data_IF_339342276023
#
_entry.id   IF_339342276023
#
_cell.length_a   1.000
_cell.length_b   1.000
_cell.length_c   1.000
_cell.angle_alpha   90.00
_cell.angle_beta   90.00
_cell.angle_gamma   90.00
#
_symmetry.space_group_name_H-M   'P 1'
#
loop_
_entity.id
_entity.type
_entity.pdbx_description
1 polymer ?
#
# COMPACT_ATOMS: atom_id res chain seq x y z
N UNK A 1 -10.35 -26.42 -26.82
CA UNK A 1 -8.89 -26.80 -27.48
C UNK A 1 -8.33 -26.36 -26.38
N UNK A 2 -7.40 -27.28 -26.00
CA UNK A 2 -6.59 -27.21 -24.72
C UNK A 2 -5.74 -25.96 -24.81
N UNK A 3 -5.87 -24.52 -24.26
CA UNK A 3 -5.50 -23.74 -24.08
C UNK A 3 -4.25 -23.46 -23.63
N UNK A 4 -3.37 -24.36 -23.63
CA UNK A 4 -1.96 -24.21 -23.03
C UNK A 4 -1.49 -23.17 -22.88
N UNK A 5 -0.73 -22.41 -22.48
CA UNK A 5 0.54 -21.27 -22.37
C UNK A 5 2.05 -21.52 -22.66
N UNK A 6 1.85 -21.19 -23.64
CA UNK A 6 3.57 -21.52 -24.76
C UNK A 6 4.33 -20.14 -23.59
N UNK A 7 5.33 -20.67 -23.07
CA UNK A 7 6.68 -20.11 -22.56
C UNK A 7 7.82 -20.85 -22.74
N UNK A 8 8.33 -19.83 -23.47
CA UNK A 8 10.06 -20.42 -23.78
C UNK A 8 11.04 -19.52 -23.09
N UNK A 9 11.58 -20.46 -22.87
CA UNK A 9 13.03 -20.19 -21.72
C UNK A 9 14.23 -19.72 -22.47
N UNK A 10 14.95 -18.49 -22.46
CA UNK A 10 15.71 -17.78 -23.01
C UNK A 10 16.90 -17.02 -22.48
N UNK A 11 17.85 -16.95 -22.64
CA UNK A 11 18.95 -16.10 -21.78
C UNK A 11 19.19 -14.61 -22.97
N UNK A 12 18.99 -13.52 -22.09
CA UNK A 12 19.31 -12.47 -22.65
C UNK A 12 20.65 -11.81 -22.15
N UNK A 13 21.85 -11.34 -23.31
CA UNK A 13 23.10 -10.62 -23.03
C UNK A 13 22.63 -9.27 -22.04
N UNK A 14 23.60 -8.98 -21.08
CA UNK A 14 23.27 -7.57 -20.67
C UNK A 14 23.70 -6.23 -21.84
N UNK A 15 24.62 -6.73 -22.72
CA UNK A 15 25.03 -5.68 -24.18
C UNK A 15 23.66 -5.49 -25.09
N UNK A 16 23.07 -6.64 -25.26
CA UNK A 16 21.74 -6.93 -26.39
C UNK A 16 20.31 -6.56 -25.22
N UNK A 17 20.57 -6.39 -24.25
CA UNK A 17 19.05 -5.81 -23.42
C UNK A 17 19.00 -4.14 -23.70
N UNK A 18 19.89 -3.65 -23.02
CA UNK A 18 20.97 -2.45 -23.01
C UNK A 18 20.27 -1.46 -24.60
N UNK A 19 20.92 -2.45 -25.85
CA UNK A 19 20.76 -1.92 -26.84
C UNK A 19 19.13 -1.72 -27.25
N UNK A 20 18.59 -3.03 -27.06
CA UNK A 20 17.05 -2.69 -26.69
C UNK A 20 16.20 -2.03 -26.01
N UNK A 21 16.82 -1.63 -25.19
CA UNK A 21 16.24 -0.61 -24.27
C UNK A 21 15.93 0.78 -24.89
N UNK A 22 17.39 1.01 -25.40
CA UNK A 22 17.86 2.52 -26.17
C UNK A 22 17.15 2.63 -27.43
N UNK A 23 17.22 1.41 -27.77
CA UNK A 23 15.96 1.50 -28.62
C UNK A 23 14.20 1.37 -28.81
N UNK A 24 14.09 1.49 -27.17
CA UNK A 24 12.52 2.22 -26.78
C UNK A 24 11.62 0.50 -26.82
N UNK A 25 12.22 -0.91 -26.97
CA UNK A 25 11.78 -1.87 -27.16
C UNK A 25 11.17 -2.61 -26.04
N UNK A 26 11.21 -2.20 -25.25
CA UNK A 26 10.74 -2.52 -23.85
C UNK A 26 8.95 -1.60 -23.25
N UNK A 27 8.42 -2.26 -22.91
CA UNK A 27 7.18 -1.35 -22.05
C UNK A 27 7.26 -1.92 -20.55
N UNK A 28 7.70 -1.15 -19.83
CA UNK A 28 7.20 -0.72 -18.51
C UNK A 28 6.10 -0.30 -17.55
N UNK A 29 5.19 0.06 -18.36
CA UNK A 29 4.30 0.56 -17.98
C UNK A 29 2.90 -0.51 -17.76
N UNK A 30 3.13 -1.61 -17.32
CA UNK A 30 2.02 -2.85 -16.85
C UNK A 30 1.10 -2.15 -15.68
N UNK A 31 -0.46 -1.93 -16.25
CA UNK A 31 -1.18 -1.42 -15.51
C UNK A 31 -1.42 -2.29 -14.13
N UNK A 32 -0.84 -3.73 -13.46
CA UNK A 32 -0.94 -4.71 -12.82
C UNK A 32 0.53 -4.73 -11.76
N UNK A 33 1.37 -3.75 -12.21
CA UNK A 33 2.40 -3.95 -11.63
C UNK A 33 2.70 -2.79 -10.40
N UNK A 34 3.14 -3.30 -9.13
CA UNK A 34 3.15 -2.12 -7.83
C UNK A 34 4.41 -0.99 -8.09
N UNK A 35 3.99 -0.03 -7.79
CA UNK A 35 5.22 0.61 -7.41
C UNK A 35 6.40 0.35 -6.28
N UNK A 36 6.66 -0.43 -6.32
CA UNK A 36 7.44 -0.88 -4.95
C UNK A 36 8.69 -0.90 -5.84
N UNK A 37 9.75 0.20 -5.18
CA UNK A 37 10.80 0.61 -5.45
C UNK A 37 12.14 -0.19 -4.90
N UNK A 38 13.29 -0.79 -5.36
CA UNK A 38 13.79 -1.48 -4.36
C UNK A 38 14.78 -0.94 -3.27
N UNK A 39 15.52 -1.09 -2.42
CA UNK A 39 16.16 -0.04 -1.93
C UNK A 39 17.52 -0.46 -2.54
N UNK A 40 18.46 0.80 -2.14
CA UNK A 40 19.85 0.42 -2.43
C UNK A 40 20.68 -0.13 -2.47
N UNK A 41 20.38 -0.81 -0.83
CA UNK A 41 21.09 -2.46 -0.64
C UNK A 41 20.47 -3.85 -1.71
N UNK A 42 19.34 -3.63 -2.09
CA UNK A 42 18.54 -4.79 -2.71
C UNK A 42 19.19 -4.36 -4.53
N UNK A 43 19.64 -3.11 -5.10
CA UNK A 43 19.61 -2.68 -6.05
C UNK A 43 21.54 -3.33 -6.15
N UNK A 44 22.14 -2.87 -5.13
CA UNK A 44 23.74 -3.21 -5.11
C UNK A 44 24.05 -4.52 -4.88
N UNK A 45 22.97 -5.37 -4.30
CA UNK A 45 23.20 -7.01 -4.30
C UNK A 45 23.09 -7.69 -5.71
N UNK A 46 21.81 -6.99 -6.60
CA UNK A 46 21.72 -7.57 -7.82
C UNK A 46 23.12 -7.28 -8.82
N UNK A 47 23.58 -6.43 -8.50
CA UNK A 47 24.86 -5.87 -9.19
C UNK A 47 26.35 -6.58 -8.60
N UNK A 48 26.30 -7.00 -7.45
CA UNK A 48 27.10 -7.77 -6.85
C UNK A 48 26.78 -9.57 -7.52
N UNK A 49 26.05 -9.33 -7.55
CA UNK A 49 25.43 -11.19 -8.26
C UNK A 49 25.81 -11.22 -9.72
N UNK A 50 25.20 -10.44 -10.42
CA UNK A 50 25.74 -10.04 -12.03
C UNK A 50 27.38 -10.29 -12.14
N UNK A 51 27.90 -9.14 -11.32
CA UNK A 51 29.38 -9.09 -11.91
C UNK A 51 30.47 -10.54 -11.45
N UNK A 52 29.77 -11.54 -10.40
CA UNK A 52 30.16 -12.42 -9.47
C UNK A 52 29.73 -13.79 -9.94
N UNK A 53 28.83 -13.36 -11.72
CA UNK A 53 28.05 -14.41 -12.05
C UNK A 53 27.25 -15.72 -11.54
N UNK A 54 26.95 -14.86 -10.72
CA UNK A 54 25.57 -15.86 -9.78
C UNK A 54 24.70 -16.02 -10.23
N UNK A 55 23.41 -16.81 -10.17
CA UNK A 55 22.22 -16.86 -10.96
C UNK A 55 21.22 -16.18 -10.71
N UNK A 56 20.41 -15.17 -11.29
CA UNK A 56 19.35 -14.32 -11.36
C UNK A 56 17.89 -14.82 -11.12
N UNK A 57 16.86 -14.82 -10.65
CA UNK A 57 15.59 -14.92 -10.98
C UNK A 57 15.39 -14.50 -12.47
N UNK A 58 14.61 -15.40 -13.05
CA UNK A 58 14.07 -15.04 -14.95
C UNK A 58 13.27 -13.28 -14.40
N UNK A 59 13.40 -12.90 -15.79
CA UNK A 59 12.79 -11.87 -15.81
C UNK A 59 11.38 -12.58 -17.24
N UNK A 60 10.04 -11.32 -16.96
CA UNK A 60 9.06 -12.77 -18.14
C UNK A 60 9.15 -11.68 -18.68
N UNK A 61 8.57 -11.67 -20.02
CA UNK A 61 8.27 -10.49 -21.02
C UNK A 61 6.82 -11.41 -21.63
N UNK A 62 5.90 -10.45 -22.29
CA UNK A 62 4.87 -10.83 -23.21
C UNK A 62 5.50 -10.31 -24.36
N UNK A 63 5.73 -11.26 -25.76
CA UNK A 63 6.41 -10.64 -26.82
C UNK A 63 5.06 -9.96 -27.36
N UNK A 64 4.89 -8.78 -28.09
CA UNK A 64 4.10 -7.89 -28.96
C UNK A 64 5.06 -8.13 -30.16
N UNK A 65 4.22 -8.19 -31.39
CA UNK A 65 4.94 -8.11 -32.81
C UNK A 65 3.70 -7.22 -33.60
N UNK A 66 4.86 -6.14 -34.00
CA UNK A 66 3.49 -5.02 -34.91
C UNK A 66 3.50 -5.60 -36.30
N UNK A 67 2.72 -6.07 -36.80
CA UNK A 67 1.99 -6.34 -37.79
C UNK A 67 2.59 -5.54 -38.61
N UNK A 68 2.68 -4.41 -39.09
CA UNK A 68 3.13 -3.52 -39.92
C UNK A 68 4.87 -3.02 -40.26
N UNK A 69 5.13 -3.13 -39.44
CA UNK A 69 6.16 -2.72 -39.35
C UNK A 69 7.69 -4.35 -38.76
N UNK A 70 6.75 -5.29 -38.56
CA UNK A 70 7.73 -6.70 -37.80
C UNK A 70 8.44 -6.11 -36.78
N UNK A 71 8.25 -5.39 -36.09
CA UNK A 71 8.95 -4.91 -34.75
C UNK A 71 8.45 -5.45 -33.53
N UNK A 72 9.56 -6.59 -32.68
CA UNK A 72 9.09 -6.79 -31.38
C UNK A 72 9.35 -6.31 -30.39
N UNK A 73 8.02 -5.92 -30.10
CA UNK A 73 7.90 -5.32 -28.52
C UNK A 73 7.65 -6.31 -27.28
N UNK A 74 8.28 -5.56 -26.30
CA UNK A 74 8.11 -6.78 -25.04
C UNK A 74 7.53 -5.49 -23.70
N UNK A 75 6.18 -6.31 -23.51
CA UNK A 75 5.67 -5.56 -22.20
C UNK A 75 6.56 -6.63 -20.81
N UNK A 76 7.41 -6.06 -19.79
CA UNK A 76 7.99 -6.43 -19.11
C UNK A 76 6.63 -6.68 -18.07
N UNK A 77 6.44 -8.02 -17.55
CA UNK A 77 5.51 -8.73 -16.48
C UNK A 77 6.13 -8.68 -15.39
N UNK A 78 7.60 -9.31 -15.42
CA UNK A 78 7.83 -9.28 -13.79
C UNK A 78 9.57 -9.54 -14.26
N UNK A 79 10.12 -8.56 -13.50
CA UNK A 79 11.41 -7.97 -13.37
C UNK A 79 12.03 -6.73 -13.87
N UNK A 80 10.87 -5.69 -13.24
CA UNK A 80 11.10 -4.58 -13.71
C UNK A 80 12.32 -3.71 -12.86
N UNK A 81 12.00 -4.21 -11.94
CA UNK A 81 13.14 -3.56 -10.66
C UNK A 81 14.25 -4.41 -11.06
N UNK A 82 14.44 -5.92 -11.43
CA UNK A 82 16.14 -6.00 -12.50
C UNK A 82 16.76 -5.35 -13.11
N UNK A 83 15.57 -5.24 -14.53
CA UNK A 83 15.95 -4.31 -15.49
C UNK A 83 16.32 -2.86 -15.56
N UNK A 84 15.55 -2.26 -14.45
CA UNK A 84 15.83 -0.71 -14.02
C UNK A 84 17.27 -0.64 -13.45
N UNK A 85 17.43 -1.64 -12.28
CA UNK A 85 19.15 -1.76 -11.75
C UNK A 85 19.60 -1.92 -12.56
N UNK A 86 19.96 -2.24 -13.34
CA UNK A 86 20.93 -2.88 -14.02
C UNK A 86 21.17 -1.42 -15.31
N UNK A 87 19.98 -0.57 -15.22
CA UNK A 87 19.95 0.48 -16.20
C UNK A 87 20.71 1.55 -15.41
N UNK A 88 20.18 1.42 -14.16
CA UNK A 88 20.71 2.56 -13.25
C UNK A 88 22.13 2.68 -12.99
N UNK A 89 22.76 1.04 -12.71
CA UNK A 89 24.12 0.63 -12.71
C UNK A 89 25.12 1.37 -13.81
N UNK A 90 24.37 1.23 -15.22
CA UNK A 90 25.16 1.44 -16.39
C UNK A 90 25.15 2.69 -16.49
N UNK A 91 23.91 3.93 -16.02
CA UNK A 91 23.81 5.07 -16.11
C UNK A 91 25.14 6.02 -14.70
N UNK A 92 25.64 5.02 -13.82
CA UNK A 92 25.69 5.69 -12.76
C UNK A 92 24.90 6.46 -11.69
N UNK A 93 23.77 5.81 -11.08
CA UNK A 93 23.32 6.13 -10.50
C UNK A 93 23.27 4.99 -9.40
N UNK A 94 23.67 4.36 -9.13
CA UNK A 94 24.13 3.45 -8.15
C UNK A 94 25.54 2.59 -8.36
N UNK A 95 26.36 2.48 -6.87
CA UNK A 95 27.39 1.67 -7.31
C UNK A 95 27.28 0.18 -6.50
N UNK A 96 28.58 -0.38 -6.68
CA UNK A 96 28.62 -1.22 -5.91
C UNK A 96 28.76 -1.25 -4.23
N UNK A 97 28.44 -2.38 -3.72
CA UNK A 97 28.22 -2.49 -2.28
C UNK A 97 29.69 -2.56 -1.97
N UNK A 98 29.71 -1.72 -0.21
CA UNK A 98 30.62 -1.54 0.40
C UNK A 98 31.74 -2.67 0.33
N UNK A 99 31.19 -3.93 0.61
CA UNK A 99 31.30 -5.21 1.09
C UNK A 99 31.60 -6.03 -0.07
N UNK A 100 31.90 -5.79 -1.58
CA UNK A 100 31.92 -6.56 -2.62
C UNK A 100 33.06 -7.79 -2.35
N UNK A 101 33.81 -7.21 -1.88
CA UNK A 101 35.35 -7.79 -1.90
C UNK A 101 34.86 -9.11 -0.66
N UNK A 102 34.07 -9.38 0.61
CA UNK A 102 33.82 -9.82 1.73
C UNK A 102 33.75 -11.14 1.12
N UNK A 103 33.53 -11.96 0.13
CA UNK A 103 33.26 -13.40 -0.20
C UNK A 103 34.32 -13.97 -1.02
N UNK A 104 33.88 -15.25 -1.33
CA UNK A 104 35.18 -16.04 -1.80
C UNK A 104 35.42 -15.50 -3.19
N UNK A 105 34.54 -14.47 -3.80
CA UNK A 105 34.32 -14.62 -5.42
C UNK A 105 34.96 -13.07 -5.77
N UNK A 106 34.82 -12.01 -4.52
CA UNK A 106 34.97 -11.06 -4.61
C UNK A 106 36.15 -10.42 -4.46
N UNK A 107 36.43 -8.99 -5.03
CA UNK A 107 37.19 -8.07 -5.07
C UNK A 107 37.41 -6.85 -3.95
N UNK A 108 38.22 -6.57 -3.08
CA UNK A 108 38.25 -5.24 -2.21
C UNK A 108 38.36 -3.79 -3.47
N UNK A 109 38.97 -4.13 -4.31
CA UNK A 109 38.79 -3.01 -5.42
C UNK A 109 38.11 -2.27 -5.69
N UNK A 110 37.09 -3.42 -5.73
CA UNK A 110 36.00 -3.23 -6.52
C UNK A 110 34.48 -2.59 -5.45
N UNK A 111 34.98 -2.25 -4.24
CA UNK A 111 33.92 -2.06 -3.17
C UNK A 111 33.54 -0.32 -3.75
N UNK A 112 32.18 -0.19 -3.43
CA UNK A 112 31.49 1.07 -3.76
C UNK A 112 31.60 1.54 -5.08
N UNK A 113 32.97 0.87 -6.09
CA UNK A 113 32.76 1.44 -7.74
C UNK A 113 31.72 1.53 -8.47
N UNK A 114 31.52 2.88 -9.39
CA UNK A 114 30.83 2.94 -10.31
C UNK A 114 31.14 2.08 -11.49
N UNK A 115 30.00 2.51 -12.45
CA UNK A 115 30.05 1.35 -13.42
C UNK A 115 31.23 2.62 -14.23
N UNK A 116 31.25 3.52 -14.57
CA UNK A 116 32.71 3.88 -15.13
C UNK A 116 34.13 3.83 -14.69
N UNK A 117 33.61 4.02 -13.34
CA UNK A 117 35.32 3.67 -12.47
C UNK A 117 35.40 1.92 -13.01
N UNK A 118 34.91 0.92 -13.41
CA UNK A 118 34.97 -0.43 -13.68
C UNK A 118 35.72 -0.09 -15.39
N UNK A 119 35.93 1.05 -15.88
CA UNK A 119 37.02 1.27 -16.92
C UNK A 119 38.19 0.82 -16.81
N UNK A 120 38.50 1.09 -15.64
CA UNK A 120 40.04 0.66 -15.01
C UNK A 120 39.88 -1.00 -14.78
N UNK A 121 39.15 -1.70 -14.41
CA UNK A 121 38.65 -2.89 -14.29
C UNK A 121 38.41 -3.65 -15.05
N UNK A 122 38.70 -3.46 -16.25
CA UNK A 122 38.26 -4.29 -17.48
C UNK A 122 37.47 -5.82 -17.84
N UNK A 123 38.34 -6.77 -17.41
CA UNK A 123 37.90 -8.04 -17.22
C UNK A 123 36.34 -7.97 -16.26
N UNK A 124 36.45 -7.39 -15.30
CA UNK A 124 35.33 -7.01 -14.54
C UNK A 124 33.78 -6.11 -15.18
N UNK A 125 34.23 -5.16 -16.37
CA UNK A 125 33.27 -4.29 -16.93
C UNK A 125 32.47 -5.53 -18.24
N UNK A 126 33.98 -6.13 -18.94
CA UNK A 126 33.52 -7.36 -19.76
C UNK A 126 32.91 -8.60 -19.61
N UNK A 127 32.66 -8.91 -18.42
CA UNK A 127 31.75 -10.00 -17.50
C UNK A 127 30.63 -9.62 -17.60
N UNK A 128 30.27 -7.99 -16.68
CA UNK A 128 29.45 -7.60 -16.46
C UNK A 128 28.39 -7.61 -18.07
N UNK A 129 29.00 -7.55 -18.85
CA UNK A 129 28.55 -6.88 -20.14
C UNK A 129 28.00 -8.49 -21.25
N UNK A 130 28.69 -9.32 -20.48
CA UNK A 130 28.24 -10.97 -21.16
C UNK A 130 27.54 -11.54 -20.16
N UNK A 131 26.84 -11.15 -19.24
CA UNK A 131 26.02 -11.94 -18.12
C UNK A 131 24.85 -12.11 -19.06
N UNK A 132 24.28 -13.12 -18.57
CA UNK A 132 22.76 -13.89 -19.75
C UNK A 132 21.81 -13.81 -18.57
N UNK A 133 21.02 -13.11 -18.60
CA UNK A 133 19.69 -12.13 -18.00
C UNK A 133 19.06 -13.61 -18.27
N UNK A 134 18.23 -14.53 -17.10
CA UNK A 134 17.48 -15.32 -17.77
C UNK A 134 16.10 -14.61 -18.22
N UNK A 135 15.62 -15.13 -19.45
CA UNK A 135 13.97 -14.69 -19.71
C UNK A 135 13.33 -15.49 -19.90
N UNK A 136 12.11 -15.29 -19.94
CA UNK A 136 10.85 -16.83 -20.11
C UNK A 136 9.97 -15.34 -21.14
N UNK A 137 9.38 -15.72 -22.45
CA UNK A 137 8.81 -15.20 -23.06
C UNK A 137 7.38 -15.77 -23.13
N UNK A 138 6.45 -15.06 -23.24
CA UNK A 138 4.92 -15.58 -22.82
C UNK A 138 4.42 -15.00 -24.09
N UNK A 139 3.81 -15.97 -24.99
CA UNK A 139 3.15 -15.93 -26.65
C UNK A 139 1.75 -15.89 -25.76
N UNK A 140 1.30 -14.62 -25.58
CA UNK A 140 -0.69 -14.53 -25.44
C UNK A 140 -0.86 -13.18 -25.69
N UNK A 141 -1.90 -13.13 -26.22
CA UNK A 141 -2.51 -12.13 -27.03
C UNK A 141 -3.73 -11.67 -25.65
N UNK A 142 -4.09 -12.70 -24.57
CA UNK A 142 -4.54 -12.34 -23.46
C UNK A 142 -4.12 -11.50 -22.40
N UNK A 143 -4.95 -10.65 -22.03
CA UNK A 143 -4.29 -9.60 -20.77
C UNK A 143 -4.61 -10.28 -19.74
N UNK A 144 -5.97 -11.47 -19.58
CA UNK A 144 -6.13 -12.03 -18.10
C UNK A 144 -5.22 -13.22 -18.13
N UNK A 145 -5.22 -13.56 -19.13
CA UNK A 145 -4.03 -14.93 -19.11
C UNK A 145 -2.53 -14.37 -18.21
N UNK A 146 -2.10 -12.88 -19.11
CA UNK A 146 -1.17 -12.63 -18.48
C UNK A 146 -1.11 -12.02 -16.83
N UNK A 147 -2.53 -11.39 -16.29
CA UNK A 147 -2.55 -10.76 -15.01
C UNK A 147 -2.49 -12.75 -14.17
N UNK A 148 -2.72 -13.55 -14.90
CA UNK A 148 -2.86 -14.56 -13.94
C UNK A 148 -1.89 -15.14 -13.93
N UNK A 149 -0.69 -14.91 -14.74
CA UNK A 149 0.24 -15.29 -14.95
C UNK A 149 1.60 -14.27 -13.61
N UNK A 150 1.05 -13.02 -14.12
CA UNK A 150 1.94 -12.43 -12.94
C UNK A 150 0.96 -12.66 -11.79
N UNK A 151 -0.07 -12.57 -11.25
CA UNK A 151 -0.61 -13.27 -10.05
C UNK A 151 0.36 -13.99 -9.30
N UNK A 152 0.34 -15.51 -10.29
CA UNK A 152 0.93 -16.94 -9.77
C UNK A 152 2.49 -16.35 -9.20
N UNK A 153 3.59 -15.52 -10.00
CA UNK A 153 4.39 -14.99 -10.01
C UNK A 153 5.03 -14.54 -8.39
N UNK A 154 4.10 -13.98 -8.26
CA UNK A 154 3.79 -12.98 -7.13
C UNK A 154 3.41 -13.90 -6.02
N UNK A 155 2.56 -14.93 -6.39
CA UNK A 155 2.05 -15.62 -5.01
C UNK A 155 3.30 -16.24 -4.42
N UNK A 156 4.30 -16.59 -5.03
CA UNK A 156 5.18 -17.56 -4.52
C UNK A 156 6.59 -16.27 -3.67
N UNK A 157 5.60 -14.85 -3.97
CA UNK A 157 6.29 -13.70 -2.80
C UNK A 157 5.17 -13.47 -1.75
N UNK A 158 5.20 -12.38 -1.14
CA UNK A 158 3.92 -12.03 -0.15
C UNK A 158 3.00 -11.65 -0.71
N UNK A 159 1.94 -12.36 -0.65
CA UNK A 159 0.68 -11.88 -1.36
C UNK A 159 0.00 -11.02 -1.13
N UNK A 160 -0.32 -10.17 -2.53
CA UNK A 160 -1.39 -9.31 -2.32
C UNK A 160 -2.04 -9.20 -1.20
N UNK A 161 -1.85 -8.04 -0.17
CA UNK A 161 -3.11 -7.85 0.80
C UNK A 161 -4.04 -7.37 0.14
N UNK A 162 -5.47 -7.76 0.37
CA UNK A 162 -7.11 -7.72 0.45
C UNK A 162 -6.62 -6.35 -0.35
N UNK A 163 -6.33 -5.03 0.57
CA UNK A 163 -6.49 -3.70 0.04
C UNK A 163 -6.25 -3.41 -1.40
N UNK A 164 -4.64 -3.63 -1.29
CA UNK A 164 -3.80 -3.78 -2.78
C UNK A 164 -4.59 -4.29 -4.00
N UNK A 165 -5.44 -5.62 -3.53
CA UNK A 165 -6.35 -5.84 -4.61
C UNK A 165 -7.68 -5.11 -4.49
N UNK A 166 -7.87 -4.14 -3.84
CA UNK A 166 -9.02 -3.43 -3.88
C UNK A 166 -8.53 -2.12 -4.93
N UNK A 167 -7.43 -1.58 -4.74
CA UNK A 167 -6.94 -0.82 -5.40
C UNK A 167 -6.70 -1.18 -6.80
N UNK A 168 -6.22 -2.31 -7.33
CA UNK A 168 -5.80 -2.91 -8.58
C UNK A 168 -7.46 -2.53 -9.13
N UNK A 169 -8.29 -3.07 -8.64
CA UNK A 169 -9.73 -3.26 -8.91
C UNK A 169 -10.57 -2.01 -9.20
N UNK A 170 -10.59 -0.89 -8.40
CA UNK A 170 -11.07 -0.08 -8.20
C UNK A 170 -10.76 1.47 -8.54
N UNK A 171 -9.14 1.91 -8.64
CA UNK A 171 -8.54 2.79 -8.58
C UNK A 171 -8.75 3.56 -9.23
N UNK A 172 -9.14 3.35 -10.36
CA UNK A 172 -10.54 4.39 -10.84
C UNK A 172 -11.88 5.08 -11.06
N UNK A 173 -12.31 4.38 -9.93
CA UNK A 173 -13.46 4.28 -9.34
C UNK A 173 -13.55 5.95 -8.53
N UNK A 174 -14.70 6.46 -8.40
CA UNK A 174 -14.48 7.99 -8.07
C UNK A 174 -14.67 7.76 -6.58
N UNK A 175 -15.41 6.49 -5.99
CA UNK A 175 -15.01 6.26 -4.56
C UNK A 175 -13.83 6.15 -4.21
N UNK A 176 -12.86 5.15 -5.17
CA UNK A 176 -11.65 4.92 -4.51
C UNK A 176 -10.34 6.37 -4.64
N UNK A 177 -10.63 6.98 -5.75
CA UNK A 177 -9.98 8.62 -5.30
C UNK A 177 -10.41 8.92 -4.06
N UNK A 178 -11.85 9.62 -3.92
CA UNK A 178 -12.11 10.00 -2.87
C UNK A 178 -11.29 9.66 -1.50
N UNK A 179 -11.31 8.10 -1.61
CA UNK A 179 -10.89 7.51 -0.58
C UNK A 179 -9.41 7.89 -0.33
N UNK A 180 -8.24 8.53 -1.25
CA UNK A 180 -7.33 9.04 -1.54
C UNK A 180 -7.34 10.35 -0.88
N UNK A 181 -8.14 11.15 -1.22
CA UNK A 181 -8.37 12.41 -0.95
C UNK A 181 -8.41 12.49 0.71
N UNK A 182 -9.28 11.69 0.99
CA UNK A 182 -9.68 12.00 2.70
C UNK A 182 -8.38 11.23 2.98
N UNK A 183 -7.49 10.35 2.74
CA UNK A 183 -6.35 9.89 3.11
C UNK A 183 -5.56 11.14 3.17
N UNK A 184 -5.17 11.82 2.48
CA UNK A 184 -4.40 12.99 2.56
C UNK A 184 -4.81 14.30 2.88
N UNK A 185 -6.24 14.64 3.21
CA UNK A 185 -6.46 15.67 3.77
C UNK A 185 -6.73 15.48 5.27
N UNK A 186 -6.57 14.29 5.70
CA UNK A 186 -7.37 14.16 7.71
C UNK A 186 -6.54 14.49 8.23
N UNK A 187 -6.95 14.88 9.18
CA UNK A 187 -6.44 15.19 10.51
C UNK A 187 -5.02 13.98 11.56
N UNK A 188 -5.48 12.75 11.05
CA UNK A 188 -4.36 12.02 11.48
C UNK A 188 -3.43 10.82 10.03
N UNK A 189 -2.90 11.90 9.12
CA UNK A 189 -2.30 11.25 8.05
C UNK A 189 -0.69 11.43 9.01
N UNK A 190 0.03 12.44 9.38
CA UNK A 190 0.75 11.68 10.59
C UNK A 190 1.14 10.84 11.31
N UNK A 191 -0.22 10.41 12.10
CA UNK A 191 -0.44 9.27 12.77
C UNK A 191 -0.75 8.07 11.89
N UNK A 192 -0.93 7.92 10.98
CA UNK A 192 -1.13 6.57 10.08
C UNK A 192 0.40 6.31 9.70
N UNK A 193 0.97 7.15 9.02
CA UNK A 193 1.95 7.05 9.09
C UNK A 193 2.97 6.11 10.55
N UNK A 194 2.90 6.81 11.26
CA UNK A 194 3.49 6.09 12.38
C UNK A 194 2.97 4.06 12.82
N UNK A 195 1.35 4.41 12.94
CA UNK A 195 0.96 2.96 13.01
C UNK A 195 0.40 2.23 12.33
N UNK A 196 0.63 2.09 10.92
CA UNK A 196 0.29 1.78 9.90
C UNK A 196 0.99 1.00 9.08
N UNK A 197 0.60 0.29 7.99
CA UNK A 197 1.81 -0.02 7.21
C UNK A 197 1.09 0.58 5.47
N UNK A 198 1.89 2.11 5.31
CA UNK A 198 1.00 2.71 4.63
C UNK A 198 1.40 2.78 3.13
N UNK A 199 2.88 1.53 3.18
CA UNK A 199 3.39 0.58 1.55
C UNK A 199 2.48 -0.29 0.96
N UNK A 200 1.72 -0.92 2.13
CA UNK A 200 0.30 -2.16 2.03
C UNK A 200 -0.91 -1.28 1.76
N UNK A 201 -1.17 -0.42 1.93
CA UNK A 201 -2.30 0.76 2.35
C UNK A 201 -3.33 0.58 3.02
N UNK A 202 -2.58 0.13 4.39
CA UNK A 202 -3.35 -0.19 5.69
C UNK A 202 -4.22 1.38 5.86
N UNK A 203 -3.62 2.64 5.51
CA UNK A 203 -4.20 3.90 5.26
C UNK A 203 -5.42 4.09 4.81
N UNK A 204 -5.18 3.79 3.35
CA UNK A 204 -6.72 3.19 2.69
C UNK A 204 -8.08 2.27 2.84
N UNK A 205 -7.17 1.57 3.76
CA UNK A 205 -8.60 0.37 4.34
C UNK A 205 -9.08 1.00 5.57
N UNK A 206 -8.31 1.38 6.18
CA UNK A 206 -8.67 2.22 7.61
C UNK A 206 -9.98 3.27 7.31
N UNK A 207 -9.29 4.33 6.30
CA UNK A 207 -9.90 5.21 5.52
C UNK A 207 -11.27 4.65 5.03
N UNK A 208 -11.53 3.78 4.35
CA UNK A 208 -12.80 2.67 3.56
C UNK A 208 -13.83 2.62 5.18
N UNK A 209 -13.08 1.89 6.07
CA UNK A 209 -13.94 1.64 7.23
C UNK A 209 -14.64 2.65 7.71
N UNK A 210 -14.24 4.43 7.81
CA UNK A 210 -15.05 5.44 8.41
C UNK A 210 -15.84 5.45 6.98
N UNK A 211 -15.57 5.76 6.11
CA UNK A 211 -16.46 6.14 4.58
C UNK A 211 -17.37 5.02 4.71
N UNK A 212 -17.16 3.74 5.22
CA UNK A 212 -18.01 3.10 4.94
C UNK A 212 -19.26 2.88 6.32
N UNK A 213 -18.47 3.47 7.40
CA UNK A 213 -19.37 3.56 8.50
C UNK A 213 -20.16 4.76 8.35
N UNK A 214 -19.98 5.90 7.78
CA UNK A 214 -20.40 6.97 7.35
C UNK A 214 -21.93 6.49 6.38
N UNK A 215 -21.51 5.84 5.43
CA UNK A 215 -22.53 5.51 4.10
C UNK A 215 -23.26 4.55 4.39
N UNK A 216 -23.07 3.89 4.99
CA UNK A 216 -23.99 2.50 5.37
C UNK A 216 -24.97 3.07 6.41
N UNK A 217 -24.31 4.05 7.46
CA UNK A 217 -24.90 4.56 9.07
C UNK A 217 -24.74 3.01 9.50
N UNK A 218 -24.17 2.53 9.90
CA UNK A 218 -24.37 0.93 10.42
C UNK A 218 -22.50 0.91 11.14
N UNK A 219 -22.73 0.32 12.39
CA UNK A 219 -21.27 -0.31 12.54
C UNK A 219 -21.27 -1.95 12.45
N UNK A 220 -20.17 -2.38 10.90
CA UNK A 220 -19.95 -3.54 10.46
C UNK A 220 -18.82 -4.21 11.55
N UNK A 221 -18.36 -4.96 10.94
CA UNK A 221 -17.55 -6.05 10.96
C UNK A 221 -16.49 -5.89 9.66
N UNK A 222 -15.78 -4.84 9.45
CA UNK A 222 -14.78 -4.62 8.01
C UNK A 222 -13.99 -6.32 8.04
N UNK A 223 -14.79 -7.42 7.65
CA UNK A 223 -13.75 -8.46 7.26
C UNK A 223 -13.61 -8.01 5.75
N UNK A 224 -12.32 -9.15 5.05
CA UNK A 224 -12.25 -9.06 3.91
C UNK A 224 -13.73 -8.91 2.61
N UNK A 225 -14.17 -10.22 3.27
CA UNK A 225 -15.55 -9.86 1.91
C UNK A 225 -16.62 -9.17 2.54
N UNK A 226 -17.00 -8.50 3.79
CA UNK A 226 -17.58 -7.19 3.59
C UNK A 226 -16.82 -6.16 3.09
N UNK A 227 -15.82 -5.84 3.06
CA UNK A 227 -15.10 -4.61 2.62
C UNK A 227 -15.68 -4.91 0.78
N UNK A 228 -15.01 -5.76 0.67
CA UNK A 228 -15.11 -6.11 -1.29
C UNK A 228 -16.46 -6.07 -1.50
N UNK A 229 -17.62 -6.67 -0.53
CA UNK A 229 -18.72 -6.33 -0.72
C UNK A 229 -19.42 -4.80 -1.28
N UNK A 230 -18.78 -3.91 0.11
CA UNK A 230 -18.73 -2.54 0.22
C UNK A 230 -17.84 -1.79 -0.88
N UNK A 231 -17.02 -2.04 -1.25
CA UNK A 231 -16.22 -1.90 -2.36
C UNK A 231 -17.36 -1.92 -3.73
N UNK A 232 -17.61 -2.84 -3.84
CA UNK A 232 -18.81 -3.33 -5.02
C UNK A 232 -19.95 -2.43 -5.54
N UNK A 233 -20.57 -2.42 -3.91
CA UNK A 233 -22.13 -1.21 -4.03
C UNK A 233 -21.78 0.11 -4.02
N UNK A 234 -20.51 0.43 -4.07
CA UNK A 234 -20.62 2.16 -3.68
C UNK A 234 -19.50 2.33 -4.70
N UNK A 235 -18.64 1.60 -5.53
CA UNK A 235 -17.79 2.20 -6.90
C UNK A 235 -18.47 3.64 -7.21
N UNK A 236 -19.96 3.20 -7.58
CA UNK A 236 -20.22 4.00 -8.56
C UNK A 236 -21.90 4.73 -8.11
N UNK A 237 -21.86 4.92 -6.75
CA UNK A 237 -23.07 4.94 -5.93
C UNK A 237 -22.69 6.61 -5.08
N UNK A 238 -21.42 7.01 -5.35
CA UNK A 238 -21.12 7.94 -4.57
C UNK A 238 -21.55 9.15 -5.04
N UNK A 239 -22.34 10.01 -4.34
CA UNK A 239 -22.73 11.39 -4.29
C UNK A 239 -21.95 12.77 -3.82
N UNK A 240 -22.14 13.88 -4.19
CA UNK A 240 -21.71 14.78 -3.99
C UNK A 240 -21.66 15.24 -2.04
N UNK A 241 -22.67 14.82 -1.82
CA UNK A 241 -23.69 14.97 -0.60
C UNK A 241 -22.96 13.92 0.17
N UNK A 242 -22.48 13.21 -0.25
CA UNK A 242 -22.14 12.22 0.68
C UNK A 242 -20.28 12.56 1.06
N UNK A 243 -20.17 13.26 -0.42
CA UNK A 243 -18.29 13.71 0.07
C UNK A 243 -18.07 14.83 0.88
N UNK A 244 -19.60 15.78 0.81
CA UNK A 244 -19.36 17.03 1.54
C UNK A 244 -19.57 16.50 3.02
N UNK A 245 -20.61 15.70 3.05
CA UNK A 245 -21.06 14.98 4.69
C UNK A 245 -19.46 14.49 5.56
N UNK A 246 -19.01 13.42 4.51
CA UNK A 246 -17.56 13.01 5.07
C UNK A 246 -16.46 14.11 6.05
N UNK A 247 -16.17 15.32 5.01
CA UNK A 247 -15.71 16.45 4.95
C UNK A 247 -15.43 16.98 5.80
N UNK A 248 -16.96 17.52 6.03
CA UNK A 248 -17.59 18.15 7.11
C UNK A 248 -17.46 17.37 8.65
N UNK A 249 -17.61 15.93 8.56
CA UNK A 249 -17.18 15.01 9.82
C UNK A 249 -15.60 15.30 10.04
N UNK A 250 -14.78 15.68 9.14
CA UNK A 250 -13.53 15.70 9.27
C UNK A 250 -12.98 17.24 9.45
N UNK A 251 -13.66 18.23 8.83
CA UNK A 251 -13.32 19.46 9.98
C UNK A 251 -13.93 19.22 10.84
N UNK A 252 -15.20 18.40 11.21
CA UNK A 252 -15.23 18.47 13.22
C UNK A 252 -14.67 18.29 13.94
N UNK A 253 -13.85 16.49 13.49
CA UNK A 253 -12.75 16.09 14.45
C UNK A 253 -11.19 16.49 14.54
N UNK A 254 -10.93 17.67 13.07
CA UNK A 254 -9.82 18.84 13.38
C UNK A 254 -10.18 19.57 14.49
N UNK A 255 -11.46 20.20 14.66
CA UNK A 255 -11.86 21.16 15.33
C UNK A 255 -12.14 20.50 16.68
N UNK A 256 -11.55 19.33 17.18
CA UNK A 256 -11.93 18.85 18.72
C UNK A 256 -10.51 19.24 18.92
N UNK A 257 -9.52 18.89 18.17
CA UNK A 257 -7.63 18.95 18.86
C UNK A 257 -7.57 18.25 20.09
N UNK A 258 -7.66 17.42 20.02
CA UNK A 258 -7.40 16.21 20.78
C UNK A 258 -6.44 15.79 21.60
N UNK A 259 -5.81 15.74 22.58
CA UNK A 259 -4.11 15.43 23.06
C UNK A 259 -4.00 13.84 22.51
N UNK A 260 -3.80 13.18 21.13
CA UNK A 260 -4.08 11.87 20.76
C UNK A 260 -2.85 11.03 21.63
N UNK A 261 -1.91 11.64 21.61
CA UNK A 261 -0.36 11.24 22.32
C UNK A 261 -0.43 11.14 23.41
N UNK A 262 -0.87 12.26 24.37
CA UNK A 262 -1.16 12.14 25.66
C UNK A 262 -2.15 11.46 26.26
N UNK A 263 -2.97 11.51 25.78
CA UNK A 263 -4.34 10.20 26.07
C UNK A 263 -4.09 8.83 25.50
N UNK A 264 -2.64 9.11 24.63
CA UNK A 264 -2.68 7.36 23.98
C UNK A 264 -3.99 6.67 23.05
N UNK A 265 -4.16 7.62 22.68
CA UNK A 265 -5.53 7.18 21.87
C UNK A 265 -5.47 7.49 20.58
N UNK A 266 -4.33 7.45 20.15
CA UNK A 266 -3.70 7.22 18.66
C UNK A 266 -3.82 5.72 17.87
N UNK A 267 -4.19 4.84 18.18
CA UNK A 267 -4.52 3.39 17.79
C UNK A 267 -5.93 3.75 17.04
N UNK A 268 -5.73 2.61 15.45
CA UNK A 268 -7.20 2.59 15.01
C UNK A 268 -8.40 2.50 15.48
N UNK A 269 -8.14 1.64 16.73
CA UNK A 269 -9.48 0.77 17.43
C UNK A 269 -9.90 2.29 17.80
N UNK A 270 -8.77 3.36 18.27
CA UNK A 270 -9.62 4.48 19.35
C UNK A 270 -9.97 5.62 17.84
N UNK A 271 -9.31 5.97 16.88
CA UNK A 271 -10.02 7.16 15.50
C UNK A 271 -11.16 6.60 15.78
N UNK A 272 -11.33 5.08 15.31
CA UNK A 272 -12.86 4.38 14.95
C UNK A 272 -14.01 4.79 15.82
N UNK A 273 -13.53 5.19 17.45
CA UNK A 273 -14.66 4.90 18.32
C UNK A 273 -14.64 6.76 18.11
N UNK A 274 -13.52 7.46 17.71
CA UNK A 274 -13.75 8.99 17.52
C UNK A 274 -14.54 9.73 16.61
N UNK A 275 -14.02 8.90 15.62
CA UNK A 275 -15.14 9.11 14.32
C UNK A 275 -16.44 8.62 14.29
N UNK A 276 -16.47 7.64 15.08
CA UNK A 276 -17.84 7.61 15.08
C UNK A 276 -18.78 8.25 15.90
N UNK A 277 -18.35 8.88 17.04
CA UNK A 277 -19.32 9.71 17.96
C UNK A 277 -18.95 11.67 17.66
N UNK A 278 -17.84 11.42 16.66
CA UNK A 278 -18.00 12.91 16.10
C UNK A 278 -18.93 12.86 15.04
N UNK A 279 -19.80 11.87 14.27
CA UNK A 279 -20.27 12.03 13.29
C UNK A 279 -21.28 12.19 14.43
N UNK A 280 -22.01 10.92 14.85
CA UNK A 280 -23.58 11.33 15.87
C UNK A 280 -23.30 12.54 16.52
N UNK A 281 -22.26 13.08 16.31
CA UNK A 281 -22.58 14.23 17.30
C UNK A 281 -22.77 15.99 16.57
N UNK A 282 -22.39 15.45 15.33
CA UNK A 282 -22.43 16.33 14.10
C UNK A 282 -23.54 16.72 13.53
N UNK A 283 -24.03 14.99 13.39
CA UNK A 283 -25.66 15.34 12.81
C UNK A 283 -27.07 15.80 13.83
N UNK A 284 -26.40 15.52 14.86
CA UNK A 284 -27.12 15.48 15.73
C UNK A 284 -26.67 17.90 16.06
N UNK A 285 -26.09 18.55 15.70
CA UNK A 285 -25.60 19.73 15.80
C UNK A 285 -25.10 20.24 17.30
N UNK A 286 -24.44 19.34 17.48
CA UNK A 286 -23.53 19.61 18.81
C UNK A 286 -22.38 20.27 18.52
N UNK A 287 -21.88 21.43 19.12
CA UNK A 287 -20.64 21.89 18.60
C UNK A 287 -19.63 21.13 19.30
N UNK A 288 -18.27 20.94 18.60
CA UNK A 288 -17.15 20.79 18.76
C UNK A 288 -16.70 20.95 20.11
N UNK A 289 -16.96 22.13 20.55
CA UNK A 289 -16.48 22.66 21.46
C UNK A 289 -17.19 21.79 22.86
N UNK A 290 -18.33 21.74 22.94
CA UNK A 290 -18.70 20.95 23.95
C UNK A 290 -18.35 19.27 23.99
N UNK A 291 -18.30 18.98 22.73
CA UNK A 291 -18.19 17.28 22.63
C UNK A 291 -16.33 17.27 23.12
N UNK A 292 -15.69 18.12 22.92
CA UNK A 292 -14.28 18.03 23.13
C UNK A 292 -13.90 17.75 24.54
N UNK A 293 -14.99 18.81 24.85
CA UNK A 293 -14.25 18.98 26.80
C UNK A 293 -14.84 17.66 27.48
N UNK A 294 -15.97 17.06 26.80
CA UNK A 294 -16.51 15.81 27.26
C UNK A 294 -15.19 14.46 26.98
N UNK A 295 -14.92 14.75 25.41
CA UNK A 295 -13.71 13.54 25.25
C UNK A 295 -12.59 13.66 26.04
N UNK A 296 -12.07 15.10 26.51
CA UNK A 296 -11.09 15.30 27.35
C UNK A 296 -11.16 14.82 28.80
N UNK A 297 -12.36 15.10 29.12
CA UNK A 297 -13.05 14.69 30.73
C UNK A 297 -13.25 13.27 30.50
N UNK A 298 -13.54 12.31 29.56
CA UNK A 298 -13.73 11.20 29.38
C UNK A 298 -12.22 10.35 29.68
N UNK A 299 -11.00 10.90 28.57
CA UNK A 299 -10.06 10.15 28.65
C UNK A 299 -9.46 10.47 29.78
N UNK A 300 -9.08 11.54 30.35
CA UNK A 300 -8.96 12.24 31.55
C UNK A 300 -9.09 10.76 32.39
N UNK A 301 -10.62 10.47 32.95
CA UNK A 301 -10.73 9.50 34.02
C UNK A 301 -10.35 8.58 33.69
N UNK A 302 -10.37 8.06 32.24
CA UNK A 302 -10.23 6.77 31.77
C UNK A 302 -8.76 6.33 31.90
N UNK A 303 -7.61 7.38 31.84
CA UNK A 303 -6.28 7.33 31.70
C UNK A 303 -5.74 7.02 33.06
N UNK A 304 -6.08 7.98 34.07
CA UNK A 304 -5.95 8.09 35.56
C UNK A 304 -6.82 6.87 36.49
N UNK A 305 -7.57 6.24 35.57
CA UNK A 305 -8.34 5.19 36.17
C UNK A 305 -9.27 5.54 37.60
N UNK A 306 -9.81 6.57 36.84
CA UNK A 306 -11.21 7.23 38.17
C UNK A 306 -12.50 6.29 37.90
N UNK A 307 -13.06 6.10 38.77
CA UNK A 307 -14.49 5.72 38.26
C UNK A 307 -15.07 6.71 37.30
N UNK A 308 -15.82 6.21 36.40
CA UNK A 308 -16.50 7.07 35.64
C UNK A 308 -17.42 5.98 34.40
N UNK A 309 -18.38 6.93 34.07
CA UNK A 309 -19.86 6.04 33.39
C UNK A 309 -18.82 5.51 31.81
N UNK A 310 -19.32 4.31 31.31
CA UNK A 310 -18.75 3.83 30.58
C UNK A 310 -17.18 3.43 30.17
N UNK A 311 -16.03 3.66 31.56
CA UNK A 311 -14.57 3.67 31.43
C UNK A 311 -14.33 2.07 31.73
N UNK A 312 -15.36 1.49 32.13
CA UNK A 312 -14.96 -0.26 32.27
C UNK A 312 -15.18 -1.04 30.37
N UNK A 313 -16.59 -0.26 29.99
CA UNK A 313 -17.04 -1.21 28.84
C UNK A 313 -16.12 -0.68 27.93
N UNK A 314 -15.54 0.39 27.70
CA UNK A 314 -14.31 1.40 26.94
C UNK A 314 -13.00 0.10 27.04
N UNK A 315 -12.57 0.24 28.33
CA UNK A 315 -11.49 -0.96 28.96
C UNK A 315 -11.53 -2.13 27.96
N UNK A 316 -12.85 -2.78 28.27
CA UNK A 316 -13.28 -4.36 28.32
C UNK A 316 -13.30 -4.44 26.50
N UNK A 317 -13.78 -3.15 25.63
CA UNK A 317 -14.02 -3.52 24.07
C UNK A 317 -12.54 -3.27 23.62
N UNK A 318 -11.28 -3.44 24.37
CA UNK A 318 -9.88 -2.86 23.93
C UNK A 318 -9.08 -4.08 24.18
N UNK A 319 -9.68 -4.97 24.96
CA UNK A 319 -8.90 -6.16 25.14
C UNK A 319 -8.72 -7.49 24.61
N UNK A 320 -10.08 -7.51 23.27
CA UNK A 320 -9.99 -8.96 22.53
C UNK A 320 -10.89 -8.48 21.26
N UNK A 321 -10.41 -8.94 19.70
CA UNK A 321 -11.14 -8.36 19.05
C UNK A 321 -11.58 -7.14 18.55
N UNK A 322 -10.73 -6.34 19.26
CA UNK A 322 -10.70 -4.52 19.08
C UNK A 322 -11.62 -3.83 18.07
N UNK A 323 -11.53 -4.37 16.78
CA UNK A 323 -11.99 -4.44 15.59
C UNK A 323 -12.93 -4.90 15.06
N UNK A 324 -14.06 -5.93 16.07
CA UNK A 324 -15.35 -6.24 15.89
C UNK A 324 -16.12 -5.50 15.98
N UNK A 325 -17.34 -6.08 15.54
CA UNK A 325 -18.27 -4.68 15.48
C UNK A 325 -19.19 -4.59 16.99
N UNK A 326 -18.91 -5.58 17.90
CA UNK A 326 -19.34 -5.37 19.34
C UNK A 326 -18.47 -4.44 19.79
N UNK A 327 -17.00 -4.49 19.73
CA UNK A 327 -16.21 -3.77 20.55
C UNK A 327 -16.04 -2.66 19.59
N UNK A 328 -16.32 -2.27 18.64
CA UNK A 328 -16.93 -1.29 18.03
C UNK A 328 -18.04 -0.19 18.61
N UNK A 329 -18.48 -0.98 18.63
CA UNK A 329 -20.29 -0.57 19.26
C UNK A 329 -19.62 0.06 20.61
N UNK A 330 -19.56 -1.01 21.79
CA UNK A 330 -19.15 -0.81 23.04
C UNK A 330 -18.45 0.28 23.14
N UNK A 331 -17.52 0.92 22.26
CA UNK A 331 -16.56 1.75 22.51
C UNK A 331 -17.32 3.31 22.30
N UNK A 332 -17.92 3.40 21.13
CA UNK A 332 -18.64 4.20 20.70
C UNK A 332 -20.28 4.91 22.08
N UNK A 333 -21.24 3.63 22.54
CA UNK A 333 -21.54 3.38 23.78
C UNK A 333 -20.99 3.83 24.36
N UNK A 334 -19.88 3.55 25.09
CA UNK A 334 -19.27 4.09 26.47
C UNK A 334 -19.05 5.75 26.44
N UNK A 335 -18.72 6.12 25.66
CA UNK A 335 -18.36 7.62 25.13
C UNK A 335 -19.52 8.38 25.35
N UNK A 336 -20.56 7.64 24.35
CA UNK A 336 -22.32 8.33 24.85
C UNK A 336 -22.66 8.52 25.97
N UNK A 337 -22.50 7.31 26.78
CA UNK A 337 -22.92 7.22 28.00
C UNK A 337 -22.11 7.81 29.03
N UNK A 338 -20.86 8.41 28.91
CA UNK A 338 -20.20 9.44 29.58
C UNK A 338 -20.44 10.85 29.20
N UNK A 339 -20.73 11.13 27.85
CA UNK A 339 -21.75 12.49 27.49
C UNK A 339 -23.16 12.55 27.90
N UNK A 340 -24.05 11.60 28.08
CA UNK A 340 -25.28 11.79 28.96
C UNK A 340 -25.14 12.16 30.24
N UNK A 341 -24.18 11.19 31.05
CA UNK A 341 -24.05 11.58 32.25
C UNK A 341 -23.72 12.96 32.80
N UNK A 342 -23.44 13.57 31.90
CA UNK A 342 -22.63 15.22 31.39
C UNK A 342 -23.80 15.99 31.07
N UNK A 343 -25.16 15.72 30.57
CA UNK A 343 -26.08 15.99 30.37
C UNK A 343 -26.47 16.90 28.37
N UNK A 344 -24.87 15.84 28.32
CA UNK A 344 -25.32 16.18 26.38
C UNK A 344 -25.80 14.55 26.03
N UNK A 345 -27.03 14.86 25.43
CA UNK A 345 -27.59 13.47 24.49
C UNK A 345 -27.17 13.35 23.56
N UNK A 346 -26.75 12.29 23.27
CA UNK A 346 -26.44 11.74 21.75
C UNK A 346 -26.95 10.48 21.08
N UNK A 347 -27.88 10.58 20.52
CA UNK A 347 -29.01 9.50 20.17
C UNK A 347 -27.75 8.52 19.71
N UNK A 348 -28.05 6.95 19.07
CA UNK A 348 -27.34 5.93 18.89
C UNK A 348 -27.94 5.51 17.54
N UNK A 349 -27.78 6.20 16.63
CA UNK A 349 -27.81 5.92 15.19
C UNK A 349 -28.30 4.81 14.48
N UNK A 350 -26.67 4.50 14.98
CA UNK A 350 -25.47 3.47 13.76
C UNK A 350 -26.08 1.93 14.51
#
# INVERSE_FOLDING_TARGET
>A
MIDFLDMDSNKLVISEFYENNKAGKYDYTAVYQREKVWSEEKKSFLIDSILKNYPIPPVFFRMKIDQDTGLTLYDVIDGKQRLTTIIDFIEGKITLPDDFGDDCVGNSELNGVTFKELDQHEKYKRQFWKYRIPVIFIDTDSDELIKNVFDRLNRNGEPLVSQELRHAKYGDSKLYKFIEELVENNVWEKMFLDILETDRMEDKEFMSELLFLTLEHKILSYTKNTLDELYTKWKNLIKESDIEKCKNIMGYIDNLNLDYKGFKINKVSHLYAIWGIAMLAFEQNIESKKLVDLLNGFYTNYRERRDCVGADDYKKSMSSDTKGQFSRKRRINALIAYCLENQIKIEMTL
#
